data_IF_070676097216
#
_entry.id   IF_070676097216
#
_cell.length_a   1.000
_cell.length_b   1.000
_cell.length_c   1.000
_cell.angle_alpha   90.00
_cell.angle_beta   90.00
_cell.angle_gamma   90.00
#
_symmetry.space_group_name_H-M   'P 1'
#
loop_
_entity.id
_entity.type
_entity.pdbx_description
1 polymer ?
#
# COMPACT_ATOMS: atom_id res chain seq x y z
N UNK A 1 11.95 -35.16 32.81
CA UNK A 1 11.83 -34.52 30.72
C UNK A 1 12.98 -33.91 30.89
N UNK A 2 13.53 -33.26 31.51
CA UNK A 2 15.56 -32.94 31.28
C UNK A 2 16.47 -34.07 31.56
N UNK A 3 16.35 -35.27 32.35
CA UNK A 3 16.90 -36.32 32.26
C UNK A 3 16.85 -37.10 31.29
N UNK A 4 15.62 -37.09 30.59
CA UNK A 4 15.57 -38.24 29.36
C UNK A 4 16.42 -37.18 27.70
N UNK A 5 16.29 -35.72 28.19
CA UNK A 5 17.20 -35.23 27.02
C UNK A 5 18.66 -34.98 27.45
N UNK A 6 18.82 -35.57 28.59
CA UNK A 6 20.44 -35.59 28.88
C UNK A 6 21.00 -34.35 29.41
N UNK A 7 19.85 -33.43 29.76
CA UNK A 7 20.21 -31.97 30.15
C UNK A 7 21.20 -31.79 32.04
N UNK A 8 21.96 -30.55 31.24
CA UNK A 8 22.41 -30.42 32.72
C UNK A 8 21.51 -29.41 33.46
N UNK A 9 21.00 -29.27 35.08
CA UNK A 9 20.46 -27.99 35.51
C UNK A 9 21.45 -27.50 36.77
N UNK A 10 21.64 -25.80 36.21
CA UNK A 10 22.25 -25.08 36.81
C UNK A 10 21.51 -23.76 37.13
N UNK A 11 22.06 -23.06 38.22
CA UNK A 11 20.96 -21.98 38.91
C UNK A 11 22.02 -20.67 38.15
N UNK A 12 21.04 -20.10 37.66
CA UNK A 12 21.39 -18.68 36.77
C UNK A 12 20.53 -17.35 37.10
N UNK A 13 20.79 -16.60 36.56
CA UNK A 13 19.86 -15.28 36.79
C UNK A 13 19.22 -15.10 34.98
N UNK A 14 17.78 -15.05 35.32
CA UNK A 14 17.26 -14.62 34.23
C UNK A 14 15.81 -13.85 34.78
N UNK A 15 16.06 -12.68 33.44
CA UNK A 15 15.22 -11.61 33.67
C UNK A 15 15.71 -10.79 35.14
N UNK A 16 16.68 -10.76 35.66
CA UNK A 16 17.23 -10.18 37.03
C UNK A 16 16.93 -11.33 38.13
N UNK A 17 16.30 -11.89 37.77
CA UNK A 17 16.05 -12.82 39.31
C UNK A 17 16.82 -14.71 38.97
N UNK A 18 17.15 -14.62 40.34
CA UNK A 18 17.72 -16.47 40.63
C UNK A 18 16.83 -17.76 40.05
N UNK A 19 16.66 -18.52 39.02
CA UNK A 19 16.21 -19.68 39.00
C UNK A 19 17.24 -20.47 38.46
N UNK A 20 16.93 -22.04 38.64
CA UNK A 20 17.43 -23.04 38.29
C UNK A 20 16.88 -23.01 36.54
N UNK A 21 17.86 -23.20 35.77
CA UNK A 21 17.34 -23.08 34.26
C UNK A 21 18.45 -24.97 33.89
N UNK A 22 17.77 -25.62 32.65
CA UNK A 22 18.33 -26.46 31.93
C UNK A 22 19.16 -26.21 30.92
N UNK A 23 20.36 -26.66 30.64
CA UNK A 23 20.91 -26.67 29.63
C UNK A 23 20.63 -28.18 28.77
N UNK A 24 20.30 -28.16 27.59
CA UNK A 24 19.86 -29.28 26.80
C UNK A 24 20.51 -28.92 25.41
N UNK A 25 20.44 -30.12 25.19
CA UNK A 25 20.98 -30.32 23.81
C UNK A 25 20.28 -30.35 22.44
N UNK A 26 19.72 -30.16 21.72
CA UNK A 26 18.91 -29.90 20.83
C UNK A 26 19.25 -29.81 19.00
N UNK A 27 19.23 -30.77 18.29
CA UNK A 27 19.53 -30.59 16.80
C UNK A 27 21.13 -30.12 16.90
N UNK A 28 21.96 -30.99 18.06
CA UNK A 28 23.18 -30.22 18.22
C UNK A 28 23.74 -29.17 18.65
N UNK A 29 22.76 -28.49 18.91
CA UNK A 29 23.12 -27.15 19.26
C UNK A 29 22.77 -27.28 21.10
N UNK A 30 23.72 -25.89 21.67
CA UNK A 30 23.14 -26.07 23.07
C UNK A 30 22.28 -25.05 23.56
N UNK A 31 20.76 -25.18 24.04
CA UNK A 31 19.89 -24.83 24.19
C UNK A 31 20.21 -24.56 25.86
N UNK A 32 19.44 -23.32 25.83
CA UNK A 32 18.90 -22.91 27.65
C UNK A 32 17.86 -22.65 27.58
N UNK A 33 16.69 -23.03 28.43
CA UNK A 33 15.74 -23.49 28.94
C UNK A 33 15.07 -22.81 30.16
N UNK A 34 14.32 -22.00 30.44
CA UNK A 34 13.28 -22.12 31.96
C UNK A 34 12.98 -23.63 32.28
N UNK A 35 12.99 -23.60 33.33
CA UNK A 35 11.86 -25.05 34.53
C UNK A 35 10.88 -23.88 34.53
N UNK A 36 9.65 -24.82 33.98
CA UNK A 36 8.19 -24.00 34.38
C UNK A 36 8.04 -24.90 36.40
N UNK A 37 7.26 -24.24 36.79
CA UNK A 37 6.74 -24.98 38.11
C UNK A 37 6.31 -26.64 38.05
N UNK A 38 5.69 -26.95 37.00
CA UNK A 38 5.39 -28.48 37.09
C UNK A 38 6.70 -29.16 36.70
N UNK A 39 7.79 -28.44 36.64
CA UNK A 39 9.36 -29.09 36.34
C UNK A 39 9.47 -29.34 34.52
N UNK A 40 8.31 -28.94 33.53
CA UNK A 40 8.80 -29.02 32.24
C UNK A 40 9.26 -27.77 31.75
N UNK A 41 10.11 -28.11 30.47
CA UNK A 41 11.13 -26.83 29.28
C UNK A 41 10.41 -25.74 29.26
N UNK A 42 10.48 -24.68 30.18
CA UNK A 42 9.50 -23.24 29.29
C UNK A 42 10.43 -22.81 28.32
N UNK A 43 10.17 -21.38 28.29
CA UNK A 43 10.78 -20.57 27.57
C UNK A 43 12.36 -20.61 26.66
N UNK A 44 13.13 -20.47 26.01
CA UNK A 44 14.32 -20.26 25.09
C UNK A 44 15.10 -18.78 26.20
N UNK A 45 16.14 -19.31 26.89
CA UNK A 45 16.81 -18.19 27.15
C UNK A 45 18.44 -18.34 26.25
N UNK A 46 18.26 -16.37 26.25
CA UNK A 46 19.01 -15.97 25.70
C UNK A 46 20.51 -15.01 26.57
N UNK A 47 21.10 -15.45 25.89
CA UNK A 47 22.42 -14.82 27.01
C UNK A 47 22.42 -13.46 26.60
N UNK A 48 22.53 -12.45 27.67
CA UNK A 48 22.30 -10.98 27.90
C UNK A 48 24.28 -10.89 28.42
N UNK A 49 25.07 -10.16 27.26
CA UNK A 49 26.27 -9.34 27.59
C UNK A 49 25.76 -8.25 28.42
N UNK A 50 24.59 -7.42 28.39
CA UNK A 50 24.80 -5.98 29.21
C UNK A 50 24.50 -6.33 30.73
N UNK A 51 24.38 -7.63 31.27
CA UNK A 51 24.06 -7.57 32.72
C UNK A 51 25.02 -8.12 33.26
N UNK A 52 25.75 -8.96 32.29
CA UNK A 52 27.56 -9.67 33.30
C UNK A 52 27.61 -11.34 32.21
N UNK A 53 28.47 -12.10 32.75
CA UNK A 53 28.69 -13.77 32.64
C UNK A 53 27.48 -14.20 33.36
N UNK A 54 26.59 -15.12 32.99
CA UNK A 54 25.81 -16.31 33.20
C UNK A 54 24.20 -15.40 33.50
N UNK A 55 24.05 -14.06 32.75
CA UNK A 55 22.86 -13.80 32.69
C UNK A 55 21.83 -13.79 31.69
N UNK A 56 20.67 -14.01 31.55
CA UNK A 56 19.55 -14.41 30.26
C UNK A 56 18.19 -13.69 30.31
N UNK A 57 18.06 -13.59 29.78
CA UNK A 57 16.83 -13.56 29.42
C UNK A 57 15.74 -13.88 28.87
N UNK A 58 14.51 -14.31 29.09
CA UNK A 58 13.66 -15.35 28.57
C UNK A 58 12.49 -14.92 27.51
N UNK A 59 12.40 -15.55 26.36
CA UNK A 59 11.32 -15.46 25.64
C UNK A 59 11.82 -16.41 24.43
N UNK A 60 10.96 -16.04 23.34
CA UNK A 60 10.81 -16.68 22.05
C UNK A 60 12.25 -16.72 21.25
N UNK A 61 13.00 -17.18 21.98
CA UNK A 61 14.28 -17.14 21.06
C UNK A 61 14.91 -18.29 20.13
N UNK A 62 15.29 -17.90 19.02
CA UNK A 62 16.51 -19.06 18.26
C UNK A 62 17.69 -19.35 19.19
N UNK A 63 18.40 -21.03 18.95
CA UNK A 63 19.08 -21.05 19.44
C UNK A 63 20.21 -20.11 19.45
N UNK A 64 21.47 -20.39 20.70
CA UNK A 64 22.85 -19.27 20.14
C UNK A 64 22.12 -17.82 20.23
N UNK A 65 21.32 -17.36 20.60
CA UNK A 65 20.38 -15.66 20.49
C UNK A 65 21.76 -15.50 21.44
N UNK A 66 22.19 -13.94 21.26
CA UNK A 66 22.64 -13.16 22.16
C UNK A 66 22.00 -11.71 21.98
N UNK A 67 21.47 -11.37 23.42
CA UNK A 67 20.88 -10.10 23.84
C UNK A 67 21.87 -9.18 24.11
N UNK A 68 21.98 -7.79 22.95
CA UNK A 68 23.05 -6.80 23.81
C UNK A 68 22.11 -5.51 23.66
N UNK A 69 22.66 -4.58 24.54
CA UNK A 69 22.14 -2.70 24.80
C UNK A 69 23.16 -2.55 22.99
N UNK A 70 22.44 -1.24 22.18
CA UNK A 70 23.22 -1.18 20.78
C UNK A 70 21.87 0.11 21.02
N UNK A 71 22.65 1.13 19.87
CA UNK A 71 22.28 2.48 19.54
C UNK A 71 21.06 2.13 18.13
N UNK A 72 19.87 1.84 18.39
CA UNK A 72 18.87 1.65 17.34
C UNK A 72 18.14 2.92 17.23
N UNK A 73 17.98 3.41 16.26
CA UNK A 73 17.11 4.75 15.73
C UNK A 73 17.56 5.90 16.63
N UNK A 74 18.92 6.13 16.98
CA UNK A 74 19.66 7.28 18.00
C UNK A 74 19.35 6.82 19.36
N UNK A 75 18.23 5.77 19.63
CA UNK A 75 18.07 5.28 21.02
C UNK A 75 18.84 4.03 21.40
N UNK A 76 18.92 4.45 22.62
CA UNK A 76 19.61 2.71 23.25
C UNK A 76 18.54 1.75 23.74
N UNK A 77 18.79 0.94 23.05
CA UNK A 77 17.62 -0.27 22.94
C UNK A 77 18.52 -1.83 23.02
N UNK A 78 17.77 -2.77 22.78
CA UNK A 78 17.86 -4.43 22.99
C UNK A 78 18.01 -4.64 21.90
N UNK A 79 19.12 -5.45 21.49
CA UNK A 79 19.44 -6.13 20.02
C UNK A 79 19.12 -7.93 20.38
N UNK A 80 18.79 -8.80 19.60
CA UNK A 80 19.10 -10.26 19.43
C UNK A 80 19.95 -9.92 18.26
N UNK A 81 20.65 -11.15 18.31
CA UNK A 81 22.08 -12.12 17.62
C UNK A 81 21.82 -13.20 17.62
N UNK A 82 22.12 -13.81 16.52
CA UNK A 82 22.23 -15.15 15.93
C UNK A 82 22.33 -15.29 14.57
N UNK A 83 22.70 -16.81 14.58
CA UNK A 83 22.63 -17.16 13.23
C UNK A 83 21.61 -18.05 12.20
N UNK A 84 20.97 -17.63 10.80
CA UNK A 84 20.13 -18.31 10.91
C UNK A 84 20.57 -19.76 10.34
N UNK A 85 19.65 -20.65 9.57
CA UNK A 85 20.01 -21.73 8.98
C UNK A 85 20.71 -21.73 8.19
N UNK A 86 21.05 -20.91 6.98
CA UNK A 86 22.11 -20.52 6.78
C UNK A 86 23.64 -20.19 7.05
N UNK A 87 23.56 -20.11 8.17
CA UNK A 87 25.00 -19.12 8.96
C UNK A 87 24.93 -17.77 8.99
N UNK A 88 24.10 -16.94 7.97
CA UNK A 88 24.02 -15.94 8.21
C UNK A 88 23.40 -14.87 9.46
N UNK A 89 24.64 -14.42 10.04
CA UNK A 89 24.20 -13.25 11.22
C UNK A 89 23.16 -12.14 10.93
N UNK A 90 21.76 -12.81 11.63
CA UNK A 90 20.59 -12.00 11.95
C UNK A 90 20.44 -11.08 12.78
N UNK A 91 20.33 -9.91 12.49
CA UNK A 91 20.33 -9.14 13.85
C UNK A 91 18.46 -8.04 14.25
N UNK A 92 18.27 -8.68 15.13
CA UNK A 92 16.88 -8.46 14.98
C UNK A 92 16.12 -7.20 16.34
N UNK A 93 15.26 -6.13 16.84
CA UNK A 93 15.07 -5.87 17.87
C UNK A 93 14.61 -6.60 18.83
N UNK A 94 14.84 -6.54 19.91
CA UNK A 94 14.04 -7.16 21.43
C UNK A 94 13.36 -6.15 21.46
N UNK A 95 11.92 -6.80 21.50
CA UNK A 95 10.41 -6.29 21.80
C UNK A 95 10.03 -6.77 23.33
N UNK A 96 9.52 -6.08 24.33
CA UNK A 96 8.90 -6.87 25.56
C UNK A 96 7.67 -6.17 25.61
N UNK A 97 6.26 -7.64 25.09
CA UNK A 97 5.18 -6.92 25.36
C UNK A 97 4.98 -6.70 26.81
N UNK A 98 4.15 -5.23 26.76
CA UNK A 98 3.88 -4.63 27.93
C UNK A 98 2.94 -5.51 28.91
N UNK A 99 1.95 -6.09 27.69
CA UNK A 99 0.67 -6.96 28.72
C UNK A 99 1.02 -7.81 29.58
N UNK A 100 2.04 -8.99 28.58
CA UNK A 100 2.22 -10.44 28.97
C UNK A 100 3.80 -10.51 29.41
N UNK A 101 4.61 -9.48 29.44
CA UNK A 101 6.12 -9.44 29.69
C UNK A 101 6.31 -10.15 28.65
N UNK A 102 6.36 -10.96 27.98
CA UNK A 102 6.75 -11.84 27.08
C UNK A 102 8.08 -10.95 26.01
N UNK A 103 9.61 -11.85 26.17
CA UNK A 103 9.99 -11.16 25.56
C UNK A 103 10.01 -11.54 23.74
N UNK A 104 9.98 -11.19 22.58
CA UNK A 104 10.29 -11.69 21.61
C UNK A 104 11.33 -10.76 20.39
N UNK A 105 11.84 -11.77 19.35
CA UNK A 105 12.97 -10.72 18.30
C UNK A 105 11.51 -10.34 17.36
N UNK A 106 11.43 -9.01 17.16
CA UNK A 106 10.70 -8.03 16.49
C UNK A 106 11.08 -7.87 15.09
N UNK A 107 11.69 -6.80 14.36
CA UNK A 107 12.00 -6.07 13.50
C UNK A 107 13.43 -6.32 13.21
N UNK A 108 13.91 -6.68 11.73
CA UNK A 108 15.27 -7.03 11.12
C UNK A 108 16.04 -5.58 11.34
N UNK A 109 17.27 -5.64 11.89
CA UNK A 109 18.10 -4.19 11.93
C UNK A 109 19.39 -4.30 10.92
N UNK A 110 19.32 -2.72 10.25
CA UNK A 110 20.23 -2.08 9.53
C UNK A 110 21.50 -1.88 10.00
N UNK A 111 22.70 -2.23 9.70
CA UNK A 111 23.71 -1.68 10.39
C UNK A 111 24.36 -0.70 9.75
N UNK A 112 23.91 0.75 10.36
CA UNK A 112 24.37 2.07 10.18
C UNK A 112 26.32 1.97 10.41
N UNK A 113 26.88 1.97 11.40
CA UNK A 113 27.99 2.17 11.66
C UNK A 113 28.69 0.51 12.50
N UNK A 114 30.09 0.32 12.00
CA UNK A 114 31.10 -0.68 12.57
C UNK A 114 31.98 0.10 13.31
N UNK A 115 32.08 1.43 13.20
CA UNK A 115 32.98 2.24 13.89
C UNK A 115 32.62 2.23 15.89
N UNK A 116 33.57 1.69 16.61
CA UNK A 116 33.08 1.41 17.94
C UNK A 116 32.12 0.39 18.10
N UNK A 117 30.98 0.86 18.87
CA UNK A 117 29.97 0.10 19.39
C UNK A 117 28.74 -0.18 18.14
N UNK A 118 28.49 -1.18 17.32
CA UNK A 118 27.49 -0.51 16.22
C UNK A 118 26.33 0.11 16.43
N UNK A 119 26.19 0.46 15.72
CA UNK A 119 25.09 1.23 15.51
C UNK A 119 23.77 0.70 14.23
N UNK A 120 22.43 0.70 14.91
CA UNK A 120 21.75 0.60 13.26
C UNK A 120 20.54 1.22 13.33
N UNK A 121 19.71 0.91 12.66
CA UNK A 121 18.18 1.48 12.17
C UNK A 121 17.82 0.13 12.06
N UNK A 122 16.02 0.77 12.59
CA UNK A 122 14.70 -0.73 11.86
C UNK A 122 14.73 -0.36 10.76
N UNK A 123 14.67 -2.02 9.72
CA UNK A 123 14.41 -2.23 8.66
C UNK A 123 13.80 -1.44 7.42
N UNK A 124 12.08 -0.88 8.50
CA UNK A 124 11.22 0.01 8.40
C UNK A 124 12.00 1.44 8.01
N UNK A 125 12.38 1.97 8.45
CA UNK A 125 12.91 3.18 8.83
C UNK A 125 14.35 2.89 7.32
N UNK A 126 15.05 2.52 7.18
CA UNK A 126 15.96 2.22 6.42
C UNK A 126 15.31 2.22 4.90
N UNK A 127 14.71 1.69 4.62
CA UNK A 127 13.21 1.48 3.63
C UNK A 127 12.86 3.00 3.23
N UNK A 128 12.35 3.16 4.23
CA UNK A 128 11.67 5.01 3.90
C UNK A 128 12.65 5.51 3.57
N UNK A 129 13.94 5.99 4.49
CA UNK A 129 15.11 6.80 3.88
C UNK A 129 15.47 6.69 2.47
N UNK A 130 15.49 5.53 2.09
CA UNK A 130 16.12 4.59 0.94
C UNK A 130 14.90 5.60 -0.41
N UNK A 131 13.38 5.11 -0.21
CA UNK A 131 12.30 5.47 -1.02
C UNK A 131 12.54 7.06 -0.86
N UNK A 132 12.90 7.66 -0.03
CA UNK A 132 12.74 9.17 -0.32
C UNK A 132 13.60 9.79 -1.09
N UNK A 133 14.61 8.91 -0.49
CA UNK A 133 16.12 8.94 -1.63
C UNK A 133 16.32 9.20 -3.14
N UNK A 134 14.95 7.64 -3.48
CA UNK A 134 14.65 7.10 -5.12
C UNK A 134 13.25 8.46 -5.14
N UNK A 135 13.16 9.65 -4.27
CA UNK A 135 11.76 9.78 -4.81
C UNK A 135 10.47 9.03 -5.06
N UNK A 136 10.04 8.40 -4.33
CA UNK A 136 9.68 7.33 -4.39
C UNK A 136 8.36 6.97 -3.50
N UNK A 137 7.30 7.09 -3.77
CA UNK A 137 5.94 6.98 -2.60
C UNK A 137 6.04 5.64 -2.14
N UNK A 138 5.23 6.03 -0.67
CA UNK A 138 5.26 5.03 0.66
C UNK A 138 4.91 3.18 0.16
N UNK A 139 3.64 3.33 -1.02
CA UNK A 139 4.00 1.85 -1.82
C UNK A 139 4.30 1.98 -2.55
N UNK A 140 5.41 2.31 -3.31
CA UNK A 140 5.96 2.06 -3.97
C UNK A 140 7.16 0.73 -3.73
N UNK A 141 7.60 0.41 -4.32
CA UNK A 141 8.65 -0.80 -4.63
C UNK A 141 10.24 0.05 -5.20
N UNK A 142 10.89 -0.66 -4.36
CA UNK A 142 12.47 -0.25 -4.75
C UNK A 142 12.68 -0.83 -5.93
N UNK A 143 13.36 -0.39 -6.97
CA UNK A 143 14.08 -1.15 -8.06
C UNK A 143 15.08 -2.70 -7.59
N UNK A 144 14.19 -3.89 -7.60
CA UNK A 144 15.34 -5.11 -7.39
C UNK A 144 16.59 -4.82 -7.64
N UNK A 145 16.78 -4.28 -8.84
CA UNK A 145 18.50 -4.30 -9.53
C UNK A 145 19.19 -3.43 -8.30
N UNK A 146 18.73 -2.65 -8.04
CA UNK A 146 18.98 -1.61 -6.94
C UNK A 146 19.45 -2.23 -5.27
N UNK A 147 20.66 -1.99 -4.78
CA UNK A 147 21.05 -2.12 -3.60
C UNK A 147 21.15 -1.25 -2.75
N UNK A 148 20.39 -0.85 -2.00
CA UNK A 148 21.08 0.12 -1.05
C UNK A 148 21.52 -0.28 0.70
N UNK A 149 22.58 0.21 1.17
CA UNK A 149 23.52 0.15 2.23
C UNK A 149 24.12 1.00 3.10
N UNK A 150 24.37 1.05 4.43
CA UNK A 150 25.36 2.36 4.38
C UNK A 150 26.60 1.87 4.42
N UNK A 151 27.01 3.18 4.15
CA UNK A 151 29.11 2.99 3.77
C UNK A 151 29.28 3.99 4.68
N UNK A 152 30.45 4.56 5.32
CA UNK A 152 31.36 5.28 6.06
C UNK A 152 31.96 5.83 5.33
N UNK A 153 31.52 7.32 5.08
CA UNK A 153 32.59 8.31 3.54
C UNK A 153 32.71 9.28 4.89
N UNK A 154 34.09 9.93 4.99
CA UNK A 154 34.39 11.23 6.06
C UNK A 154 34.40 10.46 7.41
N UNK A 155 33.82 9.63 7.62
CA UNK A 155 33.80 9.07 9.19
C UNK A 155 32.52 9.21 9.12
N UNK A 156 31.36 9.88 8.44
CA UNK A 156 29.48 9.69 8.95
C UNK A 156 29.54 8.58 7.80
N UNK A 157 28.14 7.82 8.49
CA UNK A 157 27.85 6.99 7.89
C UNK A 157 26.47 7.54 6.96
N UNK A 158 26.83 7.01 5.32
CA UNK A 158 25.94 7.73 4.36
C UNK A 158 25.14 6.56 3.63
N UNK A 159 23.84 6.54 3.50
CA UNK A 159 23.34 5.43 2.59
C UNK A 159 23.80 6.08 1.32
N UNK A 160 24.42 4.59 0.80
CA UNK A 160 25.25 4.59 -1.24
C UNK A 160 23.86 3.90 -1.93
N UNK A 161 23.16 4.20 -3.12
CA UNK A 161 22.94 2.92 -3.80
C UNK A 161 23.63 2.36 -4.70
N UNK A 162 23.13 1.48 -5.19
CA UNK A 162 24.49 0.20 -5.87
C UNK A 162 23.55 -0.07 -6.86
N UNK A 163 23.99 0.17 -8.49
CA UNK A 163 23.77 -1.04 -9.50
C UNK A 163 24.71 -1.98 -9.35
N UNK A 164 24.52 -3.44 -10.00
CA UNK A 164 25.22 -4.00 -10.09
C UNK A 164 26.79 -4.25 -9.56
N UNK A 165 26.50 -3.89 -8.55
CA UNK A 165 27.58 -3.55 -6.64
C UNK A 165 28.30 -2.61 -6.97
N UNK A 166 28.12 -1.33 -8.08
CA UNK A 166 28.82 -0.40 -7.85
C UNK A 166 27.75 0.54 -7.77
N UNK A 167 28.41 1.98 -6.68
CA UNK A 167 27.87 3.15 -6.12
C UNK A 167 27.44 3.76 -7.37
N UNK A 168 26.29 3.91 -7.29
CA UNK A 168 25.60 4.93 -8.21
C UNK A 168 26.35 6.37 -7.44
N UNK A 169 26.27 8.02 -8.35
CA UNK A 169 26.23 9.07 -7.90
C UNK A 169 25.22 9.49 -8.09
N UNK A 170 24.55 10.85 -7.46
CA UNK A 170 23.55 11.90 -7.36
C UNK A 170 23.12 12.01 -8.77
N UNK A 171 23.81 11.76 -10.30
CA UNK A 171 23.30 12.09 -11.51
C UNK A 171 22.90 11.19 -12.62
N UNK A 172 23.85 9.73 -11.81
CA UNK A 172 23.59 8.70 -12.28
C UNK A 172 21.94 7.91 -11.77
N UNK A 173 22.02 8.28 -10.53
CA UNK A 173 21.01 7.30 -9.89
C UNK A 173 19.83 8.83 -10.44
N UNK A 174 19.86 9.87 -10.47
CA UNK A 174 18.66 10.82 -11.06
C UNK A 174 18.08 10.69 -12.48
N UNK A 175 19.19 10.11 -13.39
CA UNK A 175 19.25 9.46 -14.97
C UNK A 175 18.59 8.47 -14.78
N UNK A 176 18.57 7.39 -14.09
CA UNK A 176 18.20 5.65 -13.58
C UNK A 176 16.81 6.25 -12.62
N UNK A 177 16.49 7.02 -12.25
CA UNK A 177 15.39 6.95 -11.52
C UNK A 177 14.32 7.82 -12.65
N UNK A 178 14.77 8.94 -13.73
CA UNK A 178 13.77 9.23 -14.73
C UNK A 178 13.59 8.01 -15.61
N UNK A 179 15.00 7.11 -15.79
CA UNK A 179 14.52 6.18 -17.01
C UNK A 179 13.45 5.11 -16.55
N UNK A 180 13.32 5.16 -15.04
CA UNK A 180 13.02 3.61 -14.23
C UNK A 180 11.54 4.40 -14.85
N UNK A 181 11.26 5.69 -14.19
CA UNK A 181 9.54 6.03 -14.13
C UNK A 181 9.38 6.10 -15.51
N UNK A 182 10.36 6.59 -16.68
CA UNK A 182 9.78 6.81 -18.04
C UNK A 182 9.43 5.12 -18.60
N UNK A 183 10.12 4.33 -18.03
CA UNK A 183 9.81 2.87 -18.33
C UNK A 183 8.85 2.03 -17.96
N UNK A 184 8.59 2.10 -16.93
CA UNK A 184 7.43 2.32 -15.93
C UNK A 184 5.69 3.19 -16.75
N UNK A 185 6.13 4.51 -17.30
CA UNK A 185 5.28 4.67 -18.19
C UNK A 185 5.36 3.82 -19.09
N UNK A 186 6.24 3.88 -20.34
CA UNK A 186 6.71 3.22 -21.36
C UNK A 186 6.24 1.81 -21.30
N UNK A 187 5.76 0.48 -20.17
CA UNK A 187 5.44 -0.46 -19.63
C UNK A 187 3.89 -0.25 -20.03
N UNK A 188 3.30 1.11 -19.65
CA UNK A 188 2.20 1.79 -19.53
C UNK A 188 1.66 1.64 -20.47
N UNK A 189 2.45 3.00 -21.36
CA UNK A 189 2.13 3.00 -22.74
C UNK A 189 2.23 1.89 -23.85
N UNK A 190 2.96 0.93 -23.42
CA UNK A 190 2.64 -0.33 -24.27
C UNK A 190 1.71 -0.89 -24.08
N UNK A 191 0.96 -0.33 -22.80
CA UNK A 191 0.31 -1.55 -22.52
C UNK A 191 -1.31 -0.98 -23.36
N UNK A 192 -1.11 0.39 -22.99
CA UNK A 192 -2.61 1.32 -23.67
C UNK A 192 -2.29 1.17 -24.79
N UNK A 193 -1.06 0.87 -25.43
CA UNK A 193 -1.06 0.21 -26.85
C UNK A 193 -1.13 -1.20 -27.40
N UNK A 194 -1.22 -2.07 -26.06
CA UNK A 194 -1.59 -3.50 -26.45
C UNK A 194 -3.06 -3.64 -26.21
N UNK A 195 -4.01 -2.60 -26.42
CA UNK A 195 -5.10 -2.39 -27.14
C UNK A 195 -4.49 -2.60 -28.76
N UNK A 196 -4.77 -3.53 -29.28
CA UNK A 196 -5.07 -4.14 -30.57
C UNK A 196 -6.23 -2.80 -31.30
N UNK A 197 -5.96 -2.73 -32.24
CA UNK A 197 -6.97 -1.69 -33.61
C UNK A 197 -8.85 -2.28 -33.53
N UNK A 198 -8.87 -3.43 -32.57
CA UNK A 198 -9.82 -4.15 -32.32
C UNK A 198 -10.49 -4.25 -30.92
N UNK A 199 -9.87 -3.36 -30.14
CA UNK A 199 -10.22 -3.40 -28.89
C UNK A 199 -9.94 -4.83 -27.10
N UNK A 200 -8.94 -5.25 -27.66
CA UNK A 200 -8.48 -6.12 -26.84
C UNK A 200 -7.38 -6.36 -25.93
N UNK A 201 -7.45 -6.23 -24.59
CA UNK A 201 -6.27 -6.18 -23.90
C UNK A 201 -5.64 -7.67 -22.85
N UNK A 202 -4.53 -8.22 -23.12
CA UNK A 202 -4.11 -9.71 -22.17
C UNK A 202 -4.00 -9.23 -21.29
N UNK A 203 -5.41 -10.17 -20.47
CA UNK A 203 -5.20 -9.90 -19.13
C UNK A 203 -4.20 -10.80 -18.33
N UNK A 204 -2.97 -10.79 -17.87
CA UNK A 204 -1.92 -11.91 -17.90
C UNK A 204 -2.13 -12.16 -16.32
N UNK A 205 -2.54 -10.81 -15.84
CA UNK A 205 -2.70 -10.67 -14.20
C UNK A 205 -3.16 -9.14 -14.11
N UNK A 206 -4.53 -9.11 -13.26
CA UNK A 206 -5.53 -8.43 -13.42
C UNK A 206 -5.01 -6.92 -12.38
N UNK A 207 -4.04 -7.26 -11.24
CA UNK A 207 -3.90 -6.76 -10.31
C UNK A 207 -2.67 -5.75 -11.07
N UNK A 208 -1.24 -6.57 -11.86
CA UNK A 208 -0.75 -5.95 -12.62
C UNK A 208 -1.42 -4.96 -13.73
N UNK A 209 -2.47 -5.10 -14.01
CA UNK A 209 -2.93 -4.57 -14.75
C UNK A 209 -3.94 -3.09 -14.46
N UNK A 210 -3.96 -3.33 -13.28
CA UNK A 210 -4.80 -2.03 -12.39
C UNK A 210 -3.33 -1.00 -11.92
N UNK A 211 -2.35 -1.82 -11.35
CA UNK A 211 -1.15 -0.82 -11.07
C UNK A 211 -0.68 -0.23 -11.96
N UNK A 212 -0.39 -0.96 -13.55
CA UNK A 212 -0.45 -0.04 -14.36
C UNK A 212 -1.14 0.89 -15.09
N UNK A 213 -2.02 0.30 -14.74
CA UNK A 213 -3.21 1.87 -15.63
C UNK A 213 -3.39 2.83 -14.33
N UNK A 214 -3.11 2.81 -12.95
CA UNK A 214 -2.99 3.91 -12.24
C UNK A 214 -1.71 4.72 -12.36
N UNK A 215 -0.45 3.76 -12.74
CA UNK A 215 0.86 4.55 -13.07
C UNK A 215 0.58 5.23 -14.53
N UNK A 216 0.42 4.79 -15.20
CA UNK A 216 -0.34 5.65 -16.35
C UNK A 216 -0.92 6.85 -16.14
N UNK A 217 -2.01 7.10 -15.55
CA UNK A 217 -2.86 8.08 -15.39
C UNK A 217 -1.98 9.49 -14.25
N UNK A 218 -1.75 8.53 -13.29
CA UNK A 218 -1.08 9.32 -12.32
C UNK A 218 0.48 10.13 -12.60
N UNK A 219 1.03 9.46 -13.78
CA UNK A 219 2.30 9.84 -13.87
C UNK A 219 2.34 10.71 -15.07
N UNK A 220 1.37 10.70 -16.26
CA UNK A 220 0.99 11.85 -17.50
C UNK A 220 0.27 12.12 -17.05
N UNK A 221 -0.55 12.69 -16.40
CA UNK A 221 -2.21 12.99 -16.63
C UNK A 221 -2.66 13.87 -14.93
N UNK A 222 -1.63 13.40 -14.31
CA UNK A 222 -2.03 14.02 -12.82
C UNK A 222 -0.77 14.13 -11.83
N UNK A 223 -0.85 14.21 -10.34
CA UNK A 223 0.04 14.91 -9.76
C UNK A 223 1.09 13.78 -9.25
N UNK A 224 1.44 12.94 -9.88
CA UNK A 224 2.37 11.67 -9.62
C UNK A 224 2.18 10.98 -8.21
N UNK A 225 1.11 11.00 -7.47
CA UNK A 225 0.93 10.44 -6.09
C UNK A 225 -0.04 10.03 -5.81
N UNK A 226 -0.07 8.68 -5.47
CA UNK A 226 -1.21 8.44 -4.96
C UNK A 226 -2.63 7.76 -5.56
N UNK A 227 -3.74 8.27 -5.42
CA UNK A 227 -4.84 7.62 -6.20
C UNK A 227 -5.27 8.27 -7.44
N UNK A 228 -6.30 8.17 -8.14
CA UNK A 228 -6.35 8.44 -9.38
C UNK A 228 -7.74 9.72 -9.36
N UNK A 229 -7.25 11.15 -9.38
CA UNK A 229 -8.61 11.82 -8.95
C UNK A 229 -9.82 11.94 -10.41
N UNK A 230 -10.56 12.57 -10.32
CA UNK A 230 -11.72 12.93 -11.55
C UNK A 230 -10.69 13.54 -12.33
N UNK A 231 -10.09 14.79 -12.12
CA UNK A 231 -9.17 15.85 -13.12
C UNK A 231 -8.32 14.54 -13.57
N UNK A 232 -7.70 14.15 -13.01
CA UNK A 232 -6.89 13.14 -13.61
C UNK A 232 -7.22 12.39 -14.51
N UNK A 233 -8.69 11.42 -14.49
CA UNK A 233 -9.36 11.10 -15.47
C UNK A 233 -9.64 11.62 -16.42
N UNK A 234 -10.38 13.03 -16.09
CA UNK A 234 -11.11 13.74 -17.36
C UNK A 234 -9.31 14.21 -18.26
N UNK A 235 -8.14 14.21 -17.86
CA UNK A 235 -7.16 14.95 -18.44
C UNK A 235 -6.56 13.60 -19.46
N UNK A 236 -6.54 12.12 -18.99
CA UNK A 236 -6.37 11.21 -19.74
C UNK A 236 -7.48 10.89 -20.91
N UNK A 237 -8.78 10.99 -20.71
CA UNK A 237 -9.78 10.49 -21.32
C UNK A 237 -9.76 12.31 -22.80
N UNK A 238 -9.25 13.52 -22.30
CA UNK A 238 -9.39 14.66 -23.25
C UNK A 238 -7.80 14.00 -23.95
N UNK A 239 -7.10 14.04 -23.51
CA UNK A 239 -6.02 13.66 -24.27
C UNK A 239 -5.97 12.58 -25.49
N UNK A 240 -6.91 11.60 -25.33
CA UNK A 240 -7.35 10.11 -25.97
C UNK A 240 -8.41 11.31 -26.93
N UNK A 241 -9.17 11.72 -26.96
CA UNK A 241 -10.57 12.14 -27.73
C UNK A 241 -9.45 13.20 -28.87
N UNK A 242 -8.68 14.02 -28.09
CA UNK A 242 -7.73 15.04 -28.96
C UNK A 242 -6.85 14.15 -30.21
N UNK A 243 -6.44 13.07 -29.65
CA UNK A 243 -5.71 12.49 -30.02
C UNK A 243 -6.34 11.72 -31.68
N UNK A 244 -7.50 11.35 -31.51
CA UNK A 244 -8.23 10.64 -32.34
C UNK A 244 -8.55 11.49 -33.11
N UNK A 245 -9.12 12.58 -32.61
CA UNK A 245 -9.75 13.59 -33.53
C UNK A 245 -8.83 14.85 -34.30
N UNK A 246 -7.20 13.97 -34.30
CA UNK A 246 -5.83 15.09 -34.40
C UNK A 246 -6.45 16.70 -34.60
N UNK A 247 -6.74 17.30 -33.05
CA UNK A 247 -7.24 18.60 -33.35
C UNK A 247 -7.78 18.59 -31.81
N UNK A 248 -7.40 20.36 -31.16
CA UNK A 248 -7.82 20.24 -29.30
C UNK A 248 -9.52 20.22 -29.67
N UNK A 249 -10.46 19.59 -28.42
CA UNK A 249 -11.79 19.98 -28.75
C UNK A 249 -12.17 21.34 -28.28
N UNK A 250 -13.19 22.03 -28.42
CA UNK A 250 -13.53 23.49 -28.47
C UNK A 250 -14.18 22.92 -27.03
N UNK A 251 -14.60 24.45 -26.39
CA UNK A 251 -15.27 24.52 -25.38
C UNK A 251 -16.17 23.56 -25.04
N UNK A 252 -17.30 24.01 -25.57
CA UNK A 252 -18.82 22.80 -25.75
C UNK A 252 -18.27 21.38 -25.91
N UNK A 253 -17.79 20.93 -26.67
CA UNK A 253 -17.14 19.22 -26.53
C UNK A 253 -16.38 19.32 -25.12
N UNK A 254 -15.51 19.57 -24.87
CA UNK A 254 -14.71 19.65 -23.80
C UNK A 254 -15.40 19.61 -22.14
N UNK A 255 -16.64 20.67 -22.31
CA UNK A 255 -17.68 20.44 -21.29
C UNK A 255 -18.42 19.27 -21.71
N UNK A 256 -19.24 18.67 -22.63
CA UNK A 256 -19.61 17.16 -22.89
C UNK A 256 -18.75 16.14 -22.55
N UNK A 257 -18.02 16.12 -22.91
CA UNK A 257 -16.21 15.08 -22.29
C UNK A 257 -16.41 15.26 -20.67
N UNK A 258 -16.35 16.40 -19.95
CA UNK A 258 -16.10 16.23 -18.75
C UNK A 258 -16.94 15.87 -18.18
N UNK A 259 -18.59 15.63 -18.40
CA UNK A 259 -19.93 15.54 -17.94
C UNK A 259 -20.04 13.52 -17.68
N UNK A 260 -19.21 13.48 -19.08
CA UNK A 260 -19.04 11.76 -19.34
C UNK A 260 -17.77 11.18 -18.53
N UNK A 261 -17.06 12.23 -18.29
CA UNK A 261 -16.13 11.37 -17.84
C UNK A 261 -15.98 11.23 -16.13
N UNK A 262 -16.84 12.68 -15.72
CA UNK A 262 -17.39 12.44 -14.33
C UNK A 262 -18.36 11.46 -14.01
N UNK A 263 -19.15 10.95 -14.96
CA UNK A 263 -20.22 9.61 -14.88
C UNK A 263 -19.18 8.60 -15.22
N UNK A 264 -18.38 8.26 -16.05
CA UNK A 264 -17.42 7.47 -15.80
C UNK A 264 -16.43 7.03 -14.72
N UNK A 265 -16.40 7.95 -14.20
CA UNK A 265 -15.44 8.27 -13.01
C UNK A 265 -16.21 7.26 -11.45
N UNK A 266 -17.59 7.85 -11.34
CA UNK A 266 -18.55 6.99 -10.67
C UNK A 266 -19.05 5.65 -10.88
N UNK A 267 -18.37 4.80 -11.67
CA UNK A 267 -18.24 3.58 -12.07
C UNK A 267 -16.80 3.02 -11.41
N UNK A 268 -16.01 3.55 -11.59
CA UNK A 268 -14.80 3.05 -10.65
C UNK A 268 -14.60 3.82 -9.52
N UNK A 269 -14.95 4.65 -8.55
CA UNK A 269 -14.92 5.42 -7.48
C UNK A 269 -16.03 4.24 -6.39
N UNK A 270 -16.10 3.13 -6.23
CA UNK A 270 -17.11 2.32 -5.53
C UNK A 270 -17.21 2.95 -4.10
N UNK A 271 -16.23 3.79 -3.14
CA UNK A 271 -16.61 4.23 -2.20
C UNK A 271 -16.83 5.29 -2.20
N UNK A 272 -16.68 6.36 -3.02
CA UNK A 272 -17.34 7.75 -3.13
C UNK A 272 -16.31 8.15 -2.52
N UNK A 273 -15.01 8.17 -2.45
CA UNK A 273 -14.05 8.55 -1.47
C UNK A 273 -13.44 10.12 -3.06
N UNK A 274 -14.11 9.89 -3.95
CA UNK A 274 -13.84 11.10 -5.05
C UNK A 274 -12.15 10.68 -5.28
N UNK A 275 -11.68 9.72 -4.99
CA UNK A 275 -10.46 8.90 -5.77
C UNK A 275 -10.70 7.49 -6.11
N UNK A 276 -9.73 6.86 -7.53
CA UNK A 276 -10.15 5.04 -7.68
C UNK A 276 -8.72 5.18 -6.72
N UNK A 277 -8.79 4.05 -6.27
CA UNK A 277 -8.08 3.37 -5.97
C UNK A 277 -7.33 1.99 -6.93
N UNK A 278 -6.14 1.48 -6.71
CA UNK A 278 -5.65 0.09 -7.31
C UNK A 278 -6.82 -0.61 -7.06
N UNK A 279 -7.34 -0.89 -5.91
CA UNK A 279 -7.87 -1.99 -5.03
C UNK A 279 -9.73 -2.05 -5.85
N UNK A 280 -10.14 -0.62 -6.32
CA UNK A 280 -11.14 -0.52 -7.08
C UNK A 280 -11.10 -0.62 -8.42
N UNK A 281 -9.81 -0.62 -8.89
CA UNK A 281 -9.60 -0.85 -10.14
C UNK A 281 -9.72 -2.28 -10.48
N UNK A 282 -8.65 -2.75 -9.86
CA UNK A 282 -8.00 -4.29 -9.99
C UNK A 282 -10.46 -5.13 -9.84
N UNK A 283 -10.79 -4.75 -9.00
CA UNK A 283 -11.99 -4.90 -8.86
C UNK A 283 -12.86 -4.80 -10.29
N UNK A 284 -12.66 -3.70 -10.98
CA UNK A 284 -13.47 -3.46 -12.11
C UNK A 284 -12.97 -4.10 -12.90
N UNK A 285 -11.44 -4.44 -13.41
CA UNK A 285 -11.37 -5.21 -13.83
C UNK A 285 -11.79 -6.74 -13.85
N UNK A 286 -11.64 -7.02 -12.98
CA UNK A 286 -11.53 -8.69 -12.75
C UNK A 286 -13.44 -9.11 -12.86
N UNK A 287 -13.86 -7.79 -12.31
CA UNK A 287 -15.52 -8.58 -12.45
C UNK A 287 -16.17 -7.99 -14.03
N UNK A 288 -15.29 -7.09 -14.89
CA UNK A 288 -15.39 -7.08 -16.00
C UNK A 288 -15.06 -8.17 -16.67
N UNK A 289 -13.82 -8.69 -16.59
CA UNK A 289 -13.77 -10.21 -17.13
C UNK A 289 -14.78 -11.24 -16.28
N UNK A 290 -15.96 -11.29 -16.53
CA UNK A 290 -16.32 -12.10 -15.82
C UNK A 290 -16.21 -13.74 -16.26
N UNK A 291 -15.58 -13.99 -17.53
CA UNK A 291 -15.48 -15.64 -17.99
C UNK A 291 -13.91 -15.60 -17.82
N UNK A 292 -13.10 -14.85 -16.81
CA UNK A 292 -11.40 -15.35 -16.72
C UNK A 292 -10.86 -15.69 -17.40
N UNK A 293 -11.05 -15.19 -18.53
CA UNK A 293 -10.29 -15.34 -20.23
C UNK A 293 -8.98 -14.51 -19.87
N UNK A 294 -8.00 -14.72 -20.44
CA UNK A 294 -6.47 -14.30 -20.69
C UNK A 294 -6.51 -12.67 -21.45
N UNK A 295 -8.00 -12.07 -21.65
CA UNK A 295 -7.97 -11.30 -22.68
C UNK A 295 -9.35 -10.54 -21.96
N UNK A 296 -9.39 -8.80 -21.92
CA UNK A 296 -10.66 -8.48 -21.62
C UNK A 296 -10.59 -7.80 -22.96
N UNK A 297 -12.25 -7.80 -23.10
CA UNK A 297 -12.66 -6.76 -24.31
C UNK A 297 -13.55 -5.33 -24.25
N UNK A 298 -13.27 -4.21 -25.22
CA UNK A 298 -14.10 -3.15 -24.78
C UNK A 298 -15.33 -3.59 -24.73
N UNK A 299 -15.84 -4.65 -24.81
CA UNK A 299 -17.73 -4.80 -25.29
C UNK A 299 -18.11 -5.24 -23.74
N UNK A 300 -17.26 -6.09 -22.91
CA UNK A 300 -17.02 -6.94 -21.63
C UNK A 300 -16.66 -5.64 -20.49
N UNK A 301 -16.28 -4.95 -21.06
CA UNK A 301 -15.77 -3.65 -19.95
C UNK A 301 -17.32 -2.46 -20.15
N UNK A 302 -17.56 -2.28 -21.27
CA UNK A 302 -18.61 -1.60 -21.60
C UNK A 302 -19.93 -2.05 -20.76
N UNK A 303 -20.23 -2.59 -20.98
CA UNK A 303 -21.28 -3.87 -20.61
C UNK A 303 -21.37 -4.08 -18.79
N UNK A 304 -20.02 -3.93 -18.36
CA UNK A 304 -19.94 -3.81 -17.11
C UNK A 304 -20.19 -2.97 -16.21
N UNK A 305 -19.54 -1.77 -17.28
CA UNK A 305 -19.66 -0.10 -16.49
C UNK A 305 -20.95 -0.31 -16.42
N UNK A 306 -21.75 -0.55 -17.78
CA UNK A 306 -23.45 -0.09 -17.92
C UNK A 306 -24.74 -0.64 -16.45
N UNK A 307 -23.64 -2.39 -16.23
CA UNK A 307 -24.31 -2.87 -14.91
C UNK A 307 -24.24 -2.06 -13.77
N UNK A 308 -22.90 -1.77 -13.49
CA UNK A 308 -22.22 -0.81 -12.11
C UNK A 308 -23.23 0.58 -12.00
N UNK A 309 -23.44 1.16 -12.95
CA UNK A 309 -24.34 2.23 -13.15
C UNK A 309 -25.49 2.07 -13.28
N UNK A 310 -26.43 0.85 -13.45
CA UNK A 310 -27.79 0.82 -13.39
C UNK A 310 -28.04 0.56 -12.39
N UNK A 311 -27.06 -0.25 -11.13
CA UNK A 311 -27.08 -0.77 -9.93
C UNK A 311 -27.40 0.39 -8.75
N UNK A 312 -26.19 1.56 -9.29
CA UNK A 312 -26.28 2.75 -8.57
C UNK A 312 -27.33 3.69 -8.69
N UNK A 313 -27.90 3.77 -9.91
CA UNK A 313 -29.08 4.49 -10.48
C UNK A 313 -30.47 4.30 -9.40
N UNK A 314 -30.33 2.65 -9.58
CA UNK A 314 -31.43 1.76 -8.61
C UNK A 314 -31.34 1.75 -7.31
N UNK A 315 -29.99 1.92 -6.76
CA UNK A 315 -29.68 2.10 -5.11
C UNK A 315 -30.22 3.61 -4.64
N UNK A 316 -29.60 4.10 -5.52
CA UNK A 316 -30.23 6.01 -5.16
C UNK A 316 -31.54 6.50 -5.74
N UNK A 317 -32.24 6.24 -5.97
CA UNK A 317 -33.92 5.77 -6.35
C UNK A 317 -33.95 5.50 -5.02
N UNK A 318 -34.07 4.25 -5.07
CA UNK A 318 -34.31 3.19 -3.40
C UNK A 318 -34.57 3.28 -2.15
N UNK A 319 -33.07 4.58 -1.70
CA UNK A 319 -32.83 4.83 -0.81
C UNK A 319 -33.31 6.31 -0.71
N UNK A 320 -33.73 7.25 -1.68
CA UNK A 320 -34.39 8.36 -1.80
C UNK A 320 -36.29 8.07 -1.19
N UNK A 321 -36.90 7.03 -2.22
CA UNK A 321 -37.86 6.25 -1.96
C UNK A 321 -38.22 6.20 -0.47
N UNK A 322 -36.89 5.47 0.09
CA UNK A 322 -36.93 5.09 1.81
C UNK A 322 -36.74 5.92 2.39
N UNK A 323 -36.39 7.49 2.06
CA UNK A 323 -36.35 8.70 2.68
C UNK A 323 -37.89 9.40 2.40
N UNK A 324 -38.32 8.93 1.72
CA UNK A 324 -39.65 9.35 2.00
C UNK A 324 -40.26 10.89 0.16
N UNK A 325 -38.98 10.60 -0.52
CA UNK A 325 -38.94 11.13 -2.16
C UNK A 325 -39.72 10.26 -2.91
N UNK A 326 -40.64 11.00 -3.27
CA UNK A 326 -41.46 10.42 -4.80
C UNK A 326 -40.38 10.70 -6.19
N UNK A 327 -39.90 9.92 -7.15
CA UNK A 327 -39.72 10.06 -8.46
C UNK A 327 -40.25 10.58 -9.44
N UNK A 328 -40.25 11.52 -9.67
CA UNK A 328 -41.40 11.84 -10.75
C UNK A 328 -40.56 12.21 -12.22
N UNK A 329 -41.57 12.56 -13.27
CA UNK A 329 -40.70 13.42 -14.38
C UNK A 329 -41.48 14.64 -14.74
N UNK A 330 -40.34 15.63 -14.77
CA UNK A 330 -41.67 17.33 -15.02
C UNK A 330 -40.72 17.76 -16.50
N UNK A 331 -41.85 18.41 -17.19
CA UNK A 331 -41.33 19.16 -18.52
C UNK A 331 -40.73 20.76 -17.41
N UNK A 332 -39.29 20.52 -18.09
CA UNK A 332 -38.57 22.03 -18.00
C UNK A 332 -37.63 22.70 -19.09
N UNK A 333 -37.89 23.59 -19.44
CA UNK A 333 -36.76 24.67 -20.63
C UNK A 333 -37.05 23.41 -21.81
N UNK A 334 -38.59 22.61 -22.09
CA UNK A 334 -38.98 21.96 -23.12
C UNK A 334 -38.63 20.64 -23.35
N UNK A 335 -37.90 20.40 -22.13
CA UNK A 335 -37.48 18.71 -21.96
C UNK A 335 -37.72 18.39 -20.82
N UNK A 336 -38.08 16.49 -20.96
CA UNK A 336 -38.65 15.87 -19.89
C UNK A 336 -37.47 15.77 -19.14
N UNK A 337 -37.54 15.95 -17.79
CA UNK A 337 -36.60 15.62 -16.64
C UNK A 337 -37.03 15.18 -15.60
N UNK A 338 -36.15 14.12 -15.00
CA UNK A 338 -36.81 13.60 -13.99
C UNK A 338 -35.97 14.43 -12.38
N UNK A 339 -37.05 14.51 -11.71
CA UNK A 339 -37.19 15.02 -10.60
C UNK A 339 -37.44 14.07 -9.20
N UNK A 340 -37.60 14.49 -7.78
CA UNK A 340 -37.59 14.27 -6.32
C UNK A 340 -38.41 14.98 -5.94
N UNK A 341 -39.85 14.38 -5.81
CA UNK A 341 -40.54 15.47 -5.04
C UNK A 341 -40.71 14.95 -3.49
N UNK A 342 -40.86 15.87 -2.28
CA UNK A 342 -40.86 15.67 -0.96
C UNK A 342 -41.36 16.88 0.01
N UNK A 343 -42.82 16.70 0.35
CA UNK A 343 -43.44 17.72 1.02
C UNK A 343 -43.59 18.85 0.48
N UNK A 344 -43.84 18.75 -0.49
CA UNK A 344 -44.34 20.08 -1.67
C UNK A 344 -43.31 20.94 -2.06
N UNK A 345 -42.14 20.53 -2.07
CA UNK A 345 -41.19 20.61 -2.80
C UNK A 345 -40.19 19.87 -4.06
N UNK A 346 -39.79 20.57 -4.89
CA UNK A 346 -39.66 19.62 -5.80
C UNK A 346 -37.94 19.80 -6.09
N UNK A 347 -36.94 19.29 -6.30
CA UNK A 347 -35.71 18.39 -6.28
C UNK A 347 -34.92 18.00 -7.56
N UNK A 348 -34.13 19.01 -8.35
CA UNK A 348 -32.97 17.82 -9.46
C UNK A 348 -33.09 16.41 -8.88
N UNK A 349 -33.24 15.36 -9.96
CA UNK A 349 -32.26 14.50 -9.77
C UNK A 349 -31.24 14.66 -10.71
N UNK A 350 -29.38 14.16 -10.26
CA UNK A 350 -29.00 14.05 -11.45
C UNK A 350 -28.99 13.11 -12.49
N UNK A 351 -29.09 13.77 -13.98
CA UNK A 351 -29.95 12.75 -14.78
C UNK A 351 -28.57 11.59 -15.38
N UNK A 352 -27.58 11.67 -14.13
CA UNK A 352 -26.59 10.58 -14.47
C UNK A 352 -26.53 9.75 -13.41
N UNK A 353 -26.79 10.07 -12.28
CA UNK A 353 -26.62 8.95 -11.14
C UNK A 353 -28.13 8.93 -9.83
N UNK A 354 -28.91 9.49 -10.77
CA UNK A 354 -30.25 9.73 -9.51
C UNK A 354 -29.83 10.26 -8.23
N UNK A 355 -29.11 10.39 -8.12
CA UNK A 355 -28.97 12.22 -6.58
C UNK A 355 -29.97 12.58 -6.57
N UNK A 356 -30.54 13.36 -5.29
CA UNK A 356 -31.21 14.61 -4.95
C UNK A 356 -30.23 15.31 -5.00
N UNK A 357 -29.95 16.77 -5.77
CA UNK A 357 -29.85 17.92 -6.35
C UNK A 357 -30.79 18.89 -5.30
N UNK A 358 -29.95 20.36 -5.92
CA UNK A 358 -30.31 21.00 -5.44
C UNK A 358 -32.43 21.22 -6.15
N UNK A 359 -33.08 22.44 -4.79
CA UNK A 359 -34.39 22.49 -5.02
C UNK A 359 -34.32 23.41 -5.89
N UNK A 360 -35.47 22.99 -6.87
CA UNK A 360 -36.08 23.66 -8.13
C UNK A 360 -36.90 24.96 -7.49
N UNK A 361 -36.20 26.20 -7.44
CA UNK A 361 -36.80 27.23 -7.09
C UNK A 361 -37.50 27.86 -8.38
N UNK A 362 -38.73 27.71 -8.84
CA UNK A 362 -39.37 28.54 -10.18
C UNK A 362 -39.48 29.87 -9.93
N UNK A 363 -38.99 30.48 -10.89
CA UNK A 363 -38.94 31.86 -10.96
C UNK A 363 -39.85 32.80 -10.29
N UNK A 364 -40.42 32.50 -10.11
CA UNK A 364 -42.18 33.43 -9.78
C UNK A 364 -41.80 33.04 -8.51
N UNK A 365 -41.00 32.60 -7.63
CA UNK A 365 -41.07 32.31 -6.19
C UNK A 365 -39.93 33.77 -5.80
N UNK A 366 -38.78 34.54 -6.78
CA UNK A 366 -38.61 35.78 -6.44
C UNK A 366 -39.79 37.41 -6.60
N UNK A 367 -40.52 37.13 -5.37
CA UNK A 367 -41.31 38.58 -5.27
C UNK A 367 -40.58 39.27 -5.37
N UNK A 368 -40.97 40.32 -6.41
CA UNK A 368 -40.56 41.77 -6.71
C UNK A 368 -40.45 42.58 -5.28
N UNK A 369 -39.94 43.25 -4.06
CA UNK A 369 -40.26 44.19 -3.75
C UNK A 369 -39.61 45.61 -4.51
N UNK A 370 -40.47 46.53 -4.73
CA UNK A 370 -40.19 48.10 -5.49
C UNK A 370 -40.39 48.37 -4.37
#
# INVERSE_FOLDING_TARGET
>A
MVDNLGGKIIERSVNGEKQDIAVVEINGQKVRREINEDGTLGDTLAATKTFGKNKYISGDFPPETKVLEREVNGKKSQIGIYEDENGNKVRKLVVTDEQTGKTTLGENLVTVSTMGKNKYVTESKFNADVKTMLGLGENDEIPADLKAEYVTIGGESSIVIKKDGKVMDSSQLRAYMAEYKANDTKLAEAFDNSFNTTGQAEIGDAAKLAKSQMNLINNKYGDKQGNISMDDMFNYELAGQEKLMGRKLTDDEMANLRAMSDLSFTVFDTDESGDITEAELKAFITNANENGDSVLTDEERTKYAEKVFDERANDNITSAENNGYTLNNIMYNGEQIPVYQKDGKTYFADSATFKIGEELIPDDASGGGH
#
